data_IF_443386301483
#
_entry.id   IF_443386301483
#
_cell.length_a   1.000
_cell.length_b   1.000
_cell.length_c   1.000
_cell.angle_alpha   90.00
_cell.angle_beta   90.00
_cell.angle_gamma   90.00
#
_symmetry.space_group_name_H-M   'P 1'
#
loop_
_entity.id
_entity.type
_entity.pdbx_description
1 polymer ?
#
# COMPACT_ATOMS: atom_id res chain seq x y z
N UNK A 1 8.42 -9.90 5.30
CA UNK A 1 7.80 -10.61 6.40
C UNK A 1 7.17 -10.37 7.06
N UNK A 2 6.56 -8.79 7.26
CA UNK A 2 5.21 -8.64 7.57
C UNK A 2 4.41 -8.99 7.25
N UNK A 3 4.39 -8.60 5.46
CA UNK A 3 2.69 -8.60 4.73
C UNK A 3 2.52 -9.81 4.76
N UNK A 4 3.84 -10.85 4.31
CA UNK A 4 3.16 -12.67 4.40
C UNK A 4 2.57 -12.89 5.73
N UNK A 5 3.38 -12.63 6.91
CA UNK A 5 2.88 -12.99 8.22
C UNK A 5 0.94 -12.37 8.19
N UNK A 6 0.71 -11.26 7.46
CA UNK A 6 -0.57 -10.49 7.79
C UNK A 6 -1.85 -11.29 6.72
N UNK A 7 -0.65 -11.38 5.37
CA UNK A 7 -1.89 -12.53 4.53
C UNK A 7 -2.07 -13.73 4.80
N UNK A 8 -1.23 -14.64 5.82
CA UNK A 8 -1.51 -15.86 6.38
C UNK A 8 -2.68 -15.53 7.65
N UNK A 9 -2.74 -14.64 8.60
CA UNK A 9 -3.72 -13.98 9.25
C UNK A 9 -5.12 -13.98 8.75
N UNK A 10 -5.21 -13.82 7.24
CA UNK A 10 -6.25 -13.25 6.67
C UNK A 10 -6.71 -14.41 5.94
N UNK A 11 -6.31 -15.43 5.78
CA UNK A 11 -6.76 -16.81 5.21
C UNK A 11 -7.98 -17.08 4.87
N UNK A 12 -8.48 -17.48 3.49
CA UNK A 12 -9.77 -17.68 3.41
C UNK A 12 -10.58 -15.88 3.49
N UNK A 13 -10.06 -14.96 3.57
CA UNK A 13 -10.78 -13.88 3.74
C UNK A 13 -10.02 -12.75 2.17
N UNK A 14 -10.79 -11.81 1.55
CA UNK A 14 -10.74 -10.88 0.53
C UNK A 14 -9.74 -9.74 1.35
N UNK A 15 -8.57 -9.53 0.77
CA UNK A 15 -7.82 -8.56 1.34
C UNK A 15 -7.63 -7.64 0.13
N UNK A 16 -7.63 -5.67 1.07
CA UNK A 16 -7.26 -4.97 -0.06
C UNK A 16 -5.91 -4.39 0.85
N UNK A 17 -4.69 -3.76 0.37
CA UNK A 17 -4.29 -3.07 0.70
C UNK A 17 -3.49 -2.17 -0.33
N UNK A 18 -3.30 -0.90 0.20
CA UNK A 18 -3.09 0.81 -0.49
C UNK A 18 -1.67 0.87 -0.53
N UNK A 19 -0.81 0.84 -0.92
CA UNK A 19 0.72 0.46 -1.60
C UNK A 19 0.79 1.91 -1.92
N UNK A 20 2.12 2.35 -1.63
CA UNK A 20 2.66 3.72 -2.70
C UNK A 20 3.39 3.59 -3.62
N UNK A 21 2.71 4.21 -4.21
CA UNK A 21 3.05 4.09 -6.13
C UNK A 21 4.98 3.77 -6.06
N UNK A 22 5.54 4.39 -5.47
CA UNK A 22 6.93 4.58 -5.01
C UNK A 22 7.48 2.76 -4.85
N UNK A 23 6.88 2.24 -4.58
CA UNK A 23 7.43 0.98 -3.82
C UNK A 23 7.35 -0.02 -4.85
N UNK A 24 7.44 -0.30 -6.11
CA UNK A 24 7.30 -0.61 -6.90
C UNK A 24 7.97 -2.75 -6.75
N UNK A 25 8.50 -2.43 -6.03
CA UNK A 25 9.29 -4.20 -5.54
C UNK A 25 7.68 -4.84 -4.31
N UNK A 26 7.09 -3.96 -3.88
CA UNK A 26 6.24 -4.39 -3.06
C UNK A 26 4.95 -4.50 -4.05
N UNK A 27 4.51 -3.64 -5.15
CA UNK A 27 3.44 -4.22 -5.63
C UNK A 27 3.63 -5.81 -6.46
N UNK A 28 4.83 -5.75 -7.21
CA UNK A 28 5.35 -6.80 -8.01
C UNK A 28 5.15 -8.16 -7.17
N UNK A 29 5.82 -7.91 -5.79
CA UNK A 29 5.42 -9.29 -4.88
C UNK A 29 4.31 -9.34 -4.56
N UNK A 30 3.29 -8.56 -4.42
CA UNK A 30 1.74 -8.33 -4.67
C UNK A 30 0.83 -9.49 -5.47
N UNK A 31 1.81 -8.90 -6.65
CA UNK A 31 1.18 -9.45 -7.85
C UNK A 31 1.39 -11.01 -8.23
N UNK A 32 2.58 -11.13 -7.80
CA UNK A 32 3.23 -12.83 -7.87
C UNK A 32 2.76 -13.63 -6.95
N UNK A 33 1.50 -12.85 -5.84
CA UNK A 33 1.04 -13.35 -4.61
C UNK A 33 -0.81 -13.49 -5.02
N UNK A 34 -0.92 -12.91 -6.72
CA UNK A 34 -2.21 -12.97 -6.81
C UNK A 34 -3.13 -11.76 -6.86
N UNK A 35 -2.59 -10.91 -5.88
CA UNK A 35 -3.51 -9.74 -6.32
C UNK A 35 -3.28 -8.65 -7.27
N UNK A 36 -4.56 -8.18 -7.87
CA UNK A 36 -4.56 -7.23 -8.84
C UNK A 36 -5.22 -5.87 -8.46
N UNK A 37 -4.36 -4.86 -9.37
CA UNK A 37 -4.62 -3.28 -9.23
C UNK A 37 -6.20 -3.14 -8.94
N UNK A 38 -6.19 -2.48 -8.38
CA UNK A 38 -8.22 -1.86 -8.42
C UNK A 38 -8.54 -0.82 -8.53
N UNK A 39 -7.93 0.28 -8.11
CA UNK A 39 -7.88 1.33 -8.33
C UNK A 39 -6.43 2.58 -7.79
N UNK A 40 -6.31 3.58 -8.88
CA UNK A 40 -5.27 4.24 -8.41
C UNK A 40 -6.04 5.41 -7.56
N UNK A 41 -4.88 5.49 -6.58
CA UNK A 41 -4.93 6.79 -5.61
C UNK A 41 -4.07 7.90 -5.62
N UNK A 42 -3.87 8.87 -5.50
CA UNK A 42 -3.20 10.36 -5.65
C UNK A 42 -3.38 11.46 -3.99
N UNK A 43 -2.01 11.18 -3.60
CA UNK A 43 -2.05 11.39 -2.58
C UNK A 43 -1.63 12.61 -2.69
N UNK A 44 -3.00 13.79 -2.31
CA UNK A 44 -3.24 15.16 -2.14
C UNK A 44 -2.06 15.97 -1.01
N UNK A 45 -1.69 17.21 -1.63
CA UNK A 45 -1.05 18.16 -0.18
C UNK A 45 -1.68 19.63 -0.30
N UNK A 46 -2.19 20.50 0.76
CA UNK A 46 -2.24 21.47 0.45
C UNK A 46 -1.72 22.74 0.78
N UNK A 47 -0.81 23.59 -0.40
CA UNK A 47 0.04 24.51 -0.54
C UNK A 47 1.56 23.93 -0.30
N UNK A 48 2.48 24.57 0.74
CA UNK A 48 4.06 24.68 0.67
C UNK A 48 4.01 22.90 1.81
N UNK A 49 2.93 22.28 2.19
CA UNK A 49 2.99 21.17 3.34
C UNK A 49 3.95 20.19 2.83
N UNK A 50 4.27 19.88 1.54
CA UNK A 50 5.33 18.79 1.02
C UNK A 50 4.65 17.45 1.52
N UNK A 51 5.11 15.93 1.08
CA UNK A 51 4.60 15.02 1.58
C UNK A 51 5.01 14.74 2.84
N UNK A 52 3.45 14.22 3.57
CA UNK A 52 3.86 14.37 4.80
C UNK A 52 4.48 12.37 5.06
N UNK A 53 5.17 12.75 6.14
CA UNK A 53 6.39 11.18 6.10
C UNK A 53 7.11 10.97 5.15
N UNK A 54 8.23 9.69 5.49
CA UNK A 54 9.32 9.54 4.13
C UNK A 54 8.58 7.97 3.34
N UNK A 55 8.21 8.77 1.91
CA UNK A 55 8.11 7.57 1.06
C UNK A 55 8.48 6.76 0.84
N UNK A 56 9.69 6.18 1.38
CA UNK A 56 11.08 5.26 0.94
C UNK A 56 10.80 4.50 1.83
N UNK A 57 9.92 4.79 3.25
CA UNK A 57 9.47 3.98 4.58
C UNK A 57 8.37 3.28 4.78
N UNK A 58 7.38 4.07 3.66
CA UNK A 58 5.92 4.05 3.64
C UNK A 58 5.73 2.73 2.56
N UNK A 59 5.15 1.33 3.14
CA UNK A 59 4.92 0.34 2.69
C UNK A 59 3.63 -0.13 2.36
N UNK A 60 2.79 0.42 3.11
CA UNK A 60 1.22 0.29 3.55
C UNK A 60 0.54 1.59 3.85
N UNK A 61 -0.98 1.72 3.44
CA UNK A 61 -1.63 2.98 3.46
C UNK A 61 -2.76 2.21 4.28
N UNK A 62 -3.23 2.88 5.03
CA UNK A 62 -4.22 2.72 6.48
C UNK A 62 -5.99 2.49 5.66
N UNK A 63 -5.71 3.32 4.33
CA UNK A 63 -7.06 3.74 3.47
C UNK A 63 -6.64 4.94 3.36
N UNK A 64 -7.01 6.02 2.03
CA UNK A 64 -7.16 6.88 1.95
C UNK A 64 -7.72 7.92 2.60
N UNK A 65 -8.87 7.81 3.41
CA UNK A 65 -9.26 8.58 4.70
C UNK A 65 -8.27 8.34 5.82
N UNK A 66 -7.10 8.12 6.14
CA UNK A 66 -6.77 8.25 7.11
C UNK A 66 -5.20 8.55 7.26
N UNK A 67 -4.73 8.09 5.49
CA UNK A 67 -3.09 8.32 4.62
C UNK A 67 -2.95 8.83 3.42
#
# INVERSE_FOLDING_TARGET
ALISAALRACAGRAVLIDVPGAQGDVGRWLADHGFAVQRPLIRMWRGNSGPAGDVAREFAIVGPEFG
#
